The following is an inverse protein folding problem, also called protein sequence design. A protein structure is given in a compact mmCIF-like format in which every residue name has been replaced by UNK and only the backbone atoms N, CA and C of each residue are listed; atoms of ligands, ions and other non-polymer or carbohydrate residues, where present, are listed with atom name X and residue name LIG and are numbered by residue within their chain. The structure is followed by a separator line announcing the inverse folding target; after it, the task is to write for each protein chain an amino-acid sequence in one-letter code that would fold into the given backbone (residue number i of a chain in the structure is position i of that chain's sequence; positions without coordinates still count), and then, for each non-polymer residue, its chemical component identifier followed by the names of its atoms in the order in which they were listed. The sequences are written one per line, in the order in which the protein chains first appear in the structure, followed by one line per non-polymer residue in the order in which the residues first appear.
data_IF_668156525460
#
_entry.id   IF_668156525460
#
_cell.length_a   1.000
_cell.length_b   1.000
_cell.length_c   1.000
_cell.angle_alpha   90.00
_cell.angle_beta   90.00
_cell.angle_gamma   90.00
#
_symmetry.space_group_name_H-M   'P 1'
#
loop_
_entity.id
_entity.type
_entity.pdbx_description
1 polymer ?
#
# COMPACT_ATOMS: atom_id res chain seq x y z
N UNK A 1 -9.27 2.06 -7.50
CA UNK A 1 -10.05 1.13 -6.70
C UNK A 1 -10.39 -0.15 -7.34
N UNK A 2 -10.45 -0.32 -8.86
CA UNK A 2 -10.54 -1.61 -9.34
C UNK A 2 -9.39 -2.47 -9.01
N UNK A 3 -7.83 -2.00 -9.18
CA UNK A 3 -7.35 -2.75 -9.05
C UNK A 3 -7.15 -3.38 -7.70
N UNK A 4 -7.23 -2.19 -6.75
CA UNK A 4 -7.43 -2.74 -5.48
C UNK A 4 -8.05 -3.42 -4.94
N UNK A 5 -9.75 -3.86 -5.76
CA UNK A 5 -10.43 -4.69 -5.69
C UNK A 5 -9.91 -6.39 -5.88
N UNK A 6 -9.55 -6.16 -7.15
CA UNK A 6 -9.06 -7.57 -7.78
C UNK A 6 -7.86 -8.18 -7.02
N UNK A 7 -6.79 -7.15 -6.45
CA UNK A 7 -5.90 -7.48 -5.75
C UNK A 7 -6.42 -8.29 -4.48
N UNK A 8 -7.27 -7.56 -3.70
CA UNK A 8 -7.65 -8.14 -2.36
C UNK A 8 -8.86 -9.26 -2.44
N UNK A 9 -9.39 -9.31 -3.82
CA UNK A 9 -10.28 -10.78 -4.46
C UNK A 9 -9.44 -11.72 -4.79
N UNK A 10 -7.97 -11.34 -5.06
CA UNK A 10 -7.39 -12.99 -5.93
C UNK A 10 -7.84 -12.74 -7.53
N UNK A 11 -7.84 -11.74 -7.51
CA UNK A 11 -9.17 -12.00 -9.32
C UNK A 11 -7.89 -10.74 -10.12
N UNK A 12 -6.50 -10.40 -9.63
CA UNK A 12 -5.49 -10.27 -10.59
C UNK A 12 -4.97 -11.24 -11.40
N UNK A 13 -4.73 -10.72 -12.86
CA UNK A 13 -4.28 -11.34 -13.86
C UNK A 13 -2.89 -12.53 -13.88
N UNK A 14 -1.81 -12.08 -12.98
CA UNK A 14 -0.96 -12.62 -12.31
C UNK A 14 -1.08 -13.64 -11.16
N UNK A 15 -2.34 -13.93 -10.82
CA UNK A 15 -2.58 -14.96 -10.00
C UNK A 15 -2.03 -16.15 -10.41
N UNK A 16 -1.94 -16.49 -11.45
CA UNK A 16 -1.57 -17.55 -12.12
C UNK A 16 -0.02 -17.85 -11.93
N UNK A 17 0.67 -16.79 -11.78
CA UNK A 17 2.36 -16.64 -11.68
C UNK A 17 2.68 -17.18 -10.11
N UNK A 18 1.72 -17.37 -8.88
CA UNK A 18 2.03 -17.98 -7.94
C UNK A 18 2.37 -18.88 -8.15
N UNK A 19 4.00 -19.80 -7.25
CA UNK A 19 4.48 -20.60 -7.57
C UNK A 19 3.44 -22.01 -6.58
N UNK A 20 3.60 -22.91 -7.20
CA UNK A 20 2.35 -24.15 -6.93
C UNK A 20 2.46 -23.95 -5.38
N UNK A 21 2.84 -24.31 -4.30
CA UNK A 21 3.34 -24.21 -3.08
C UNK A 21 2.45 -23.51 -2.05
N UNK A 22 2.65 -21.83 -2.67
CA UNK A 22 1.72 -20.97 -2.51
C UNK A 22 0.35 -20.71 -2.74
N UNK A 23 -0.45 -21.44 -3.70
CA UNK A 23 -1.50 -21.37 -4.27
C UNK A 23 -2.89 -21.53 -3.21
N UNK A 24 -2.20 -22.39 -2.48
CA UNK A 24 -3.60 -23.43 -1.68
C UNK A 24 -3.94 -22.10 -0.40
N UNK A 25 -2.58 -21.25 -0.24
CA UNK A 25 -2.90 -20.32 1.26
C UNK A 25 -3.30 -19.61 0.59
N UNK A 26 -2.84 -18.80 -0.81
CA UNK A 26 -3.72 -17.66 -1.31
C UNK A 26 -5.10 -17.68 -1.04
N UNK A 27 -5.51 -16.53 -0.11
CA UNK A 27 -6.97 -16.19 -0.39
C UNK A 27 -7.95 -15.20 -1.05
N UNK A 28 -9.24 -14.61 -0.89
CA UNK A 28 -10.02 -14.07 -1.31
C UNK A 28 -10.11 -13.16 0.38
N UNK A 29 -9.84 -11.95 0.35
CA UNK A 29 -10.38 -11.55 1.71
C UNK A 29 -11.76 -11.32 1.81
N UNK A 30 -12.67 -10.89 0.50
CA UNK A 30 -13.41 -10.73 0.51
C UNK A 30 -13.88 -9.07 0.97
N UNK A 31 -12.93 -8.26 1.25
CA UNK A 31 -13.09 -7.15 1.14
C UNK A 31 -13.04 -6.00 -0.21
N UNK A 32 -14.66 -5.11 0.06
CA UNK A 32 -14.76 -4.83 -0.85
C UNK A 32 -14.33 -3.23 -1.01
N UNK A 33 -13.63 -2.09 -1.62
CA UNK A 33 -13.57 -0.38 -1.72
C UNK A 33 -14.34 -0.17 -2.64
N UNK A 34 -15.37 1.16 -2.52
CA UNK A 34 -15.71 2.00 -3.09
C UNK A 34 -15.73 3.27 -3.01
N UNK A 35 -15.59 4.31 -4.05
CA UNK A 35 -15.54 5.92 -3.39
C UNK A 35 -16.70 6.46 -2.51
N UNK A 36 -16.18 6.55 -2.35
CA UNK A 36 -17.57 7.19 -0.97
C UNK A 36 -18.81 8.09 -1.77
N UNK A 37 -20.05 7.70 -1.43
CA UNK A 37 -20.79 8.87 -2.14
C UNK A 37 -21.57 10.04 -1.25
N UNK A 38 -21.16 9.98 -0.16
CA UNK A 38 -21.67 10.75 0.72
C UNK A 38 -20.09 11.95 1.64
N UNK A 39 -20.09 12.71 1.54
CA UNK A 39 -19.22 13.34 2.30
C UNK A 39 -19.01 13.41 4.20
N UNK A 40 -18.24 13.69 4.68
CA UNK A 40 -18.24 13.49 6.07
C UNK A 40 -19.36 14.61 7.13
N UNK A 41 -19.91 15.75 6.01
CA UNK A 41 -21.60 16.43 6.37
C UNK A 41 -22.42 16.01 5.69
N UNK A 42 -22.47 14.71 4.85
CA UNK A 42 -23.62 13.87 4.40
C UNK A 42 -24.16 14.31 2.77
N UNK A 43 -23.00 15.26 2.28
CA UNK A 43 -23.32 15.86 1.08
C UNK A 43 -22.88 14.90 0.02
N UNK A 44 -23.50 14.43 -1.16
CA UNK A 44 -23.03 14.36 -2.41
C UNK A 44 -21.96 14.08 -2.49
N UNK A 45 -21.23 13.23 -3.06
CA UNK A 45 -19.64 13.37 -3.41
C UNK A 45 -19.50 12.38 -4.26
N UNK A 46 -18.33 12.57 -5.33
CA UNK A 46 -17.82 11.33 -5.83
C UNK A 46 -16.42 10.57 -5.42
N UNK A 47 -16.31 11.14 -4.12
CA UNK A 47 -15.44 10.74 -3.16
C UNK A 47 -14.06 10.85 -3.76
N UNK A 48 -13.65 11.56 -4.76
CA UNK A 48 -12.01 12.59 -4.95
C UNK A 48 -12.39 14.00 -4.48
N UNK A 49 -11.53 13.98 -3.98
CA UNK A 49 -11.13 15.71 -3.91
C UNK A 49 -10.38 16.50 -4.39
N UNK A 50 -9.78 17.46 -4.77
CA UNK A 50 -8.64 17.94 -5.29
C UNK A 50 -8.11 19.38 -4.65
N UNK A 51 -7.61 19.29 -3.99
CA UNK A 51 -6.67 20.56 -3.34
C UNK A 51 -5.67 21.40 -4.01
N UNK A 52 -5.91 22.56 -4.28
CA UNK A 52 -4.92 23.39 -4.68
C UNK A 52 -4.20 23.97 -4.25
N UNK A 53 -2.54 23.40 -4.28
CA UNK A 53 -1.60 23.79 -3.38
C UNK A 53 -0.74 24.58 -4.39
N UNK A 54 0.25 25.36 -3.52
CA UNK A 54 1.71 25.87 -4.05
C UNK A 54 2.77 24.99 -2.90
N UNK A 55 2.42 24.10 -2.09
CA UNK A 55 3.85 22.91 -2.57
C UNK A 55 3.05 21.76 -3.47
N UNK A 56 4.99 21.94 -3.83
CA UNK A 56 5.66 21.45 -5.02
C UNK A 56 5.53 20.03 -4.88
N UNK A 57 6.09 19.52 -3.62
CA UNK A 57 6.63 18.28 -3.17
C UNK A 57 6.31 17.40 -1.36
N UNK A 58 5.30 16.71 -1.04
CA UNK A 58 6.05 16.53 0.04
C UNK A 58 6.88 15.44 0.36
N UNK A 59 7.87 15.93 1.63
CA UNK A 59 8.92 15.13 1.55
C UNK A 59 8.91 14.08 2.32
N UNK A 60 8.54 12.51 2.22
CA UNK A 60 8.65 11.53 2.49
C UNK A 60 7.26 11.87 3.95
N UNK A 61 7.81 10.39 4.55
CA UNK A 61 6.47 9.99 5.53
C UNK A 61 6.33 10.96 7.05
N UNK A 62 8.00 11.90 7.40
CA UNK A 62 7.72 12.80 7.97
C UNK A 62 7.12 14.12 7.94
N UNK A 63 6.93 14.53 6.69
CA UNK A 63 6.53 15.49 5.82
C UNK A 63 4.51 15.53 5.99
N UNK A 64 4.11 15.58 7.57
CA UNK A 64 2.65 15.62 7.73
C UNK A 64 1.91 16.70 7.04
N UNK A 65 2.73 17.43 6.42
CA UNK A 65 1.66 18.66 5.81
C UNK A 65 0.66 18.07 4.79
N UNK A 66 0.70 17.04 4.19
CA UNK A 66 -0.28 16.68 3.51
C UNK A 66 -1.85 16.76 3.90
N UNK A 67 -1.89 16.11 5.25
CA UNK A 67 -2.85 15.67 6.25
C UNK A 67 -3.56 17.39 6.66
N UNK A 68 -2.99 18.16 6.36
CA UNK A 68 -3.47 19.60 6.64
C UNK A 68 -3.54 20.53 5.83
N UNK A 69 -4.97 21.12 5.75
CA UNK A 69 -5.55 22.01 4.50
C UNK A 69 -4.84 23.59 4.63
N UNK A 70 -4.68 23.67 5.80
CA UNK A 70 -3.70 24.89 6.66
C UNK A 70 -2.05 24.76 5.90
N UNK A 71 -1.84 23.79 5.70
CA UNK A 71 -0.55 23.38 5.22
C UNK A 71 -0.36 23.18 3.91
N UNK A 72 -1.11 23.64 3.35
CA UNK A 72 -1.25 23.09 1.20
C UNK A 72 -1.47 21.64 1.21
N UNK A 73 -2.11 20.99 2.10
CA UNK A 73 -2.38 19.41 1.91
C UNK A 73 -4.02 19.66 1.95
N UNK A 74 -4.54 18.15 2.61
CA UNK A 74 -5.75 18.28 3.21
C UNK A 74 -6.76 17.82 3.88
N UNK A 75 -7.09 18.13 4.79
CA UNK A 75 -7.93 17.25 5.92
C UNK A 75 -8.50 15.57 5.83
N UNK A 76 -8.05 15.18 7.07
CA UNK A 76 -8.70 13.93 6.96
C UNK A 76 -9.91 13.97 7.20
N UNK A 77 -10.76 12.63 6.55
CA UNK A 77 -11.82 12.36 6.42
C UNK A 77 -12.18 11.47 7.95
N UNK A 78 -13.26 11.33 8.25
CA UNK A 78 -13.14 10.33 9.39
C UNK A 78 -12.90 9.27 9.52
N UNK A 79 -11.79 8.61 9.76
CA UNK A 79 -11.18 7.70 9.74
C UNK A 79 -11.78 6.63 10.24
N UNK A 80 -12.98 6.25 10.72
CA UNK A 80 -13.81 5.45 11.61
C UNK A 80 -15.03 5.01 10.18
N UNK A 81 -15.11 6.02 9.41
CA UNK A 81 -15.68 5.41 8.33
C UNK A 81 -14.96 5.96 7.15
N UNK A 82 -14.17 6.12 6.57
CA UNK A 82 -13.43 6.48 5.48
C UNK A 82 -12.00 5.88 5.33
N UNK A 83 -11.39 4.90 4.32
CA UNK A 83 -10.12 5.05 4.44
C UNK A 83 -9.30 6.28 3.16
N UNK A 84 -8.51 7.02 3.95
CA UNK A 84 -8.09 7.75 3.00
C UNK A 84 -6.96 7.74 2.36
N UNK A 85 -6.95 8.06 0.99
CA UNK A 85 -6.01 7.79 0.26
C UNK A 85 -5.43 9.25 -0.47
N UNK A 86 -4.38 9.00 -0.39
CA UNK A 86 -3.51 10.66 -0.42
C UNK A 86 -3.01 10.24 -2.13
N UNK A 87 -2.90 11.25 -3.11
CA UNK A 87 -1.75 11.04 -3.83
C UNK A 87 -1.28 12.37 -4.39
N UNK A 88 0.61 12.13 -3.98
CA UNK A 88 1.10 13.91 -4.52
C UNK A 88 2.10 13.71 -5.15
N UNK A 89 2.41 14.64 -5.54
CA UNK A 89 4.16 14.37 -5.34
C UNK A 89 5.31 14.24 -4.52
N UNK A 90 5.59 12.79 -4.23
CA UNK A 90 5.95 12.42 -2.94
C UNK A 90 7.07 12.57 -3.16
N UNK A 91 8.04 13.15 -2.55
CA UNK A 91 9.65 13.08 -2.34
C UNK A 91 10.04 12.21 -1.59
N UNK A 92 11.65 11.70 -1.31
CA UNK A 92 12.66 11.17 -0.54
C UNK A 92 12.31 10.04 -1.27
N UNK A 93 12.47 9.24 -2.63
CA UNK A 93 12.66 8.04 -3.36
C UNK A 93 11.31 7.36 -2.89
N UNK A 94 10.50 7.66 -2.45
CA UNK A 94 9.12 6.61 -1.82
C UNK A 94 7.93 6.67 -2.90
N UNK A 95 7.36 5.27 -2.93
CA UNK A 95 6.66 5.45 -3.90
C UNK A 95 5.24 5.51 -3.05
N UNK A 96 5.44 5.64 -1.87
CA UNK A 96 4.18 5.38 -1.26
C UNK A 96 4.41 5.17 0.53
N UNK A 97 3.58 5.15 1.73
CA UNK A 97 3.91 4.97 2.95
C UNK A 97 1.88 4.95 3.18
N UNK A 98 1.86 4.09 4.56
CA UNK A 98 0.56 4.25 5.53
C UNK A 98 1.05 4.61 6.65
N UNK A 99 -0.10 4.82 7.61
CA UNK A 99 -0.32 4.53 8.80
C UNK A 99 -0.25 3.28 9.19
N UNK A 100 -0.30 2.52 9.85
CA UNK A 100 -0.82 1.35 10.85
C UNK A 100 -1.70 1.65 11.90
N UNK A 101 -2.19 1.26 12.45
CA UNK A 101 -3.11 1.21 13.21
C UNK A 101 -3.04 1.48 14.52
N UNK A 102 -3.82 2.39 15.20
CA UNK A 102 -3.35 3.19 16.26
C UNK A 102 -2.50 3.99 16.41
N UNK A 103 -2.09 4.69 15.14
CA UNK A 103 -1.51 5.79 14.91
C UNK A 103 -2.37 6.87 15.02
N UNK A 104 -1.80 7.95 14.73
CA UNK A 104 -2.55 9.70 14.92
C UNK A 104 -3.55 10.04 14.21
N UNK A 105 -4.83 9.92 14.72
CA UNK A 105 -5.94 10.20 13.81
C UNK A 105 -5.91 11.02 13.26
N UNK A 106 -5.60 11.85 13.04
CA UNK A 106 -5.47 12.95 12.16
C UNK A 106 -4.67 13.01 10.56
N UNK A 107 -3.57 11.60 10.68
CA UNK A 107 -2.94 11.16 9.50
C UNK A 107 -3.27 9.94 9.38
N UNK A 108 -4.55 9.28 9.55
CA UNK A 108 -4.40 8.49 9.36
C UNK A 108 -4.72 8.03 7.75
N UNK A 109 -4.26 7.05 7.32
CA UNK A 109 -4.42 6.84 5.71
C UNK A 109 -2.95 6.20 5.03
N UNK A 110 -3.20 6.27 3.46
CA UNK A 110 -2.42 6.03 2.84
C UNK A 110 -1.70 7.43 2.32
N UNK A 111 -0.41 7.51 1.91
CA UNK A 111 -0.26 8.42 1.20
C UNK A 111 0.55 8.25 -0.39
N UNK A 112 0.81 8.00 -1.61
CA UNK A 112 0.94 7.42 -3.15
C UNK A 112 2.00 8.75 -3.67
N UNK A 113 3.14 8.34 -4.43
CA UNK A 113 3.18 9.15 -5.62
C UNK A 113 2.36 9.03 -6.92
N UNK A 114 2.14 10.32 -7.31
CA UNK A 114 1.20 10.11 -8.08
C UNK A 114 2.25 9.19 -9.47
N UNK A 115 3.16 9.37 -9.98
CA UNK A 115 3.45 8.53 -10.92
C UNK A 115 3.34 7.03 -10.40
N UNK A 116 3.33 6.63 -9.49
CA UNK A 116 3.09 5.14 -8.82
C UNK A 116 1.49 5.09 -8.59
N UNK A 117 0.76 5.85 -9.01
CA UNK A 117 -0.63 5.64 -8.58
C UNK A 117 -1.59 5.37 -9.95
N UNK A 118 -2.09 4.15 -10.40
CA UNK A 118 -3.16 3.56 -11.05
C UNK A 118 -2.41 2.60 -12.04
N UNK A 119 -2.99 2.70 -13.33
CA UNK A 119 -2.47 2.15 -14.36
C UNK A 119 -2.60 2.75 -15.58
N UNK A 120 -2.80 3.96 -15.74
CA UNK A 120 -2.95 5.29 -17.28
C UNK A 120 -2.41 6.44 -16.37
N UNK A 121 -2.11 7.08 -17.24
CA UNK A 121 -2.06 8.43 -17.25
C UNK A 121 0.00 8.81 -17.09
N UNK A 122 -0.15 9.46 -16.38
CA UNK A 122 1.68 9.57 -15.74
C UNK A 122 2.37 8.73 -15.29
N UNK A 123 2.01 7.28 -15.18
CA UNK A 123 2.17 6.47 -14.37
C UNK A 123 3.64 5.78 -15.17
N UNK A 124 4.86 5.51 -14.70
CA UNK A 124 6.10 4.76 -14.76
C UNK A 124 6.32 3.15 -14.69
N UNK A 125 6.41 2.57 -15.51
CA UNK A 125 6.99 1.25 -15.04
C UNK A 125 8.47 1.82 -14.55
N UNK A 126 8.51 0.53 -13.44
CA UNK A 126 7.75 -1.06 -13.10
C UNK A 126 6.47 -0.40 -12.28
N UNK A 127 6.42 0.79 -12.25
CA UNK A 127 5.15 1.06 -11.21
C UNK A 127 3.63 1.46 -11.70
N UNK A 128 3.48 0.72 -13.10
CA UNK A 128 2.67 1.18 -13.80
C UNK A 128 0.98 0.08 -13.66
N UNK A 129 1.32 -0.70 -12.32
CA UNK A 129 0.15 -1.90 -12.42
C UNK A 129 -0.76 -1.32 -11.33
N UNK A 130 -0.87 -0.25 -10.50
CA UNK A 130 -1.70 0.42 -9.35
C UNK A 130 -1.24 -0.73 -7.80
N UNK A 131 -0.16 -1.62 -8.06
CA UNK A 131 -0.23 -2.01 -6.80
C UNK A 131 0.74 -1.58 -5.59
N UNK A 132 1.33 0.09 -5.66
CA UNK A 132 1.38 1.07 -4.78
C UNK A 132 0.70 0.99 -3.30
N UNK A 133 -0.87 1.33 -4.50
CA UNK A 133 -1.73 1.41 -3.36
C UNK A 133 -2.08 0.05 -2.62
N UNK A 134 -2.35 -1.34 -3.12
CA UNK A 134 -2.34 -2.18 -2.80
C UNK A 134 -1.57 -2.69 -1.63
N UNK A 135 -0.09 -2.17 -1.66
CA UNK A 135 0.92 -2.25 -0.44
C UNK A 135 0.54 -1.72 0.15
N UNK A 136 0.25 -0.36 0.21
CA UNK A 136 -0.19 0.59 1.40
C UNK A 136 -0.78 0.51 2.27
N UNK A 137 -2.02 0.14 1.26
CA UNK A 137 -3.54 -0.45 1.97
C UNK A 137 -3.02 -1.90 3.46
N UNK A 138 -2.33 -2.79 2.46
CA UNK A 138 -2.16 -3.90 2.83
C UNK A 138 -1.57 -3.21 4.84
N UNK A 139 -0.40 -2.50 4.12
CA UNK A 139 0.09 -1.54 5.88
C UNK A 139 -1.24 -1.17 6.32
N UNK A 140 -1.49 -0.62 6.22
CA UNK A 140 -2.97 0.23 6.75
C UNK A 140 -3.73 -0.92 7.70
N UNK A 141 -4.04 -2.03 7.20
CA UNK A 141 -4.75 -3.02 6.95
C UNK A 141 -3.36 -4.10 8.13
N UNK A 142 -2.38 -3.52 8.89
CA UNK A 142 -1.98 -3.89 9.89
C UNK A 142 -0.62 -5.02 9.05
N UNK A 143 -0.77 -5.19 7.85
CA UNK A 143 0.37 -5.93 7.26
C UNK A 143 1.92 -5.68 7.06
N UNK A 144 2.69 -6.34 7.96
CA UNK A 144 4.08 -6.08 7.74
C UNK A 144 4.49 -6.13 6.65
N UNK A 145 6.16 -5.74 5.81
CA UNK A 145 7.11 -6.59 5.11
C UNK A 145 7.28 -7.90 5.52
N UNK A 146 7.23 -9.08 4.40
CA UNK A 146 7.29 -10.42 5.20
C UNK A 146 8.96 -10.67 5.27
N UNK A 147 9.72 -9.68 5.25
CA UNK A 147 11.36 -9.61 5.46
C UNK A 147 11.34 -8.83 6.90
N UNK A 148 10.15 -8.30 8.06
CA UNK A 148 10.28 -7.34 8.83
C UNK A 148 11.02 -6.32 9.10
N UNK A 149 11.75 -5.74 7.91
CA UNK A 149 12.33 -4.63 7.72
C UNK A 149 13.69 -4.12 8.15
N UNK A 150 14.45 -5.82 8.99
CA UNK A 150 15.73 -5.99 8.75
C UNK A 150 15.93 -7.22 8.39
N UNK A 151 17.77 -6.68 8.10
CA UNK A 151 18.32 -7.93 7.03
C UNK A 151 18.71 -9.30 7.75
N UNK A 152 18.38 -9.12 8.78
CA UNK A 152 18.47 -10.66 9.29
C UNK A 152 17.20 -11.37 10.07
N UNK A 153 17.16 -12.63 10.42
CA UNK A 153 16.21 -13.45 10.47
C UNK A 153 15.82 -13.36 12.07
N UNK A 154 15.97 -12.40 12.62
CA UNK A 154 15.08 -12.09 13.86
C UNK A 154 13.77 -11.16 13.79
N UNK A 155 13.32 -10.75 12.60
CA UNK A 155 12.31 -10.44 12.73
C UNK A 155 11.76 -11.12 11.53
N UNK A 156 9.96 -11.05 11.64
CA UNK A 156 9.07 -11.39 10.72
C UNK A 156 8.08 -10.43 10.84
N UNK A 157 7.02 -10.78 10.09
CA UNK A 157 6.36 -9.74 9.56
C UNK A 157 4.88 -9.96 10.49
N UNK A 158 4.89 -11.57 11.36
CA UNK A 158 3.69 -11.65 12.14
C UNK A 158 2.64 -12.43 11.79
N UNK A 159 2.90 -13.17 11.05
CA UNK A 159 2.07 -13.80 9.72
C UNK A 159 2.48 -15.24 10.11
N UNK A 160 1.96 -16.41 10.41
CA UNK A 160 2.35 -17.75 10.67
C UNK A 160 2.66 -18.99 9.42
N UNK A 161 2.14 -18.24 8.43
CA UNK A 161 2.14 -19.19 7.47
C UNK A 161 3.20 -18.52 6.19
N UNK A 162 3.52 -17.62 6.68
CA UNK A 162 4.96 -16.53 6.24
C UNK A 162 6.37 -17.00 6.40
N UNK A 163 7.06 -18.53 5.99
CA UNK A 163 8.55 -17.58 6.10
C UNK A 163 9.09 -16.82 6.88
N UNK A 164 10.12 -17.14 7.52
CA UNK A 164 11.30 -15.91 7.97
C UNK A 164 12.32 -15.46 6.61
N UNK A 165 12.25 -14.28 5.91
CA UNK A 165 12.60 -14.12 5.00
C UNK A 165 13.89 -13.14 5.96
N UNK A 166 15.12 -12.89 5.03
CA UNK A 166 16.06 -11.77 4.99
C UNK A 166 15.66 -10.55 4.56
N UNK A 167 16.84 -10.02 3.65
CA UNK A 167 16.59 -8.73 3.04
C UNK A 167 15.10 -8.50 1.98
N UNK A 168 14.58 -7.57 1.74
CA UNK A 168 13.98 -7.53 0.94
C UNK A 168 14.51 -8.36 -0.62
N UNK A 169 13.38 -8.61 -1.96
CA UNK A 169 13.47 -9.42 -2.91
C UNK A 169 13.26 -7.75 -3.61
N UNK A 170 14.50 -7.75 -4.66
CA UNK A 170 14.50 -6.36 -5.29
C UNK A 170 14.14 -6.93 -6.98
N UNK A 171 13.35 -6.79 -7.95
CA UNK A 171 12.95 -6.77 -8.82
C UNK A 171 11.90 -8.46 -9.13
N UNK A 172 12.26 -9.29 -9.78
CA UNK A 172 11.41 -10.36 -10.17
C UNK A 172 12.29 -11.74 -10.09
N UNK A 173 12.73 -12.23 -8.91
CA UNK A 173 13.93 -13.55 -8.51
C UNK A 173 12.97 -14.84 -8.94
N UNK A 174 13.60 -16.02 -9.46
CA UNK A 174 13.22 -16.66 -9.84
C UNK A 174 12.99 -18.09 -8.79
N UNK A 175 11.92 -18.08 -8.48
CA UNK A 175 11.54 -19.20 -7.55
C UNK A 175 11.64 -20.74 -7.65
N UNK A 176 12.64 -21.44 -6.50
CA UNK A 176 12.34 -21.00 -5.73
C UNK A 176 13.78 -20.41 -4.96
N UNK A 177 13.71 -18.92 -4.65
CA UNK A 177 14.43 -17.98 -4.11
C UNK A 177 14.67 -18.40 -2.43
N UNK A 178 15.95 -19.05 -2.13
CA UNK A 178 16.92 -19.46 -0.54
C UNK A 178 17.87 -18.02 -0.49
N UNK A 179 16.91 -17.84 0.39
CA UNK A 179 17.97 -16.62 1.66
C UNK A 179 18.23 -17.28 2.69
N UNK A 180 19.22 -16.28 3.83
CA UNK A 180 19.99 -16.73 4.87
C UNK A 180 19.06 -17.39 6.08
N UNK A 181 17.77 -16.89 5.99
CA UNK A 181 16.79 -17.24 6.84
C UNK A 181 15.91 -18.48 6.34
N UNK A 182 16.16 -18.87 4.87
CA UNK A 182 15.49 -20.52 4.64
C UNK A 182 16.20 -20.83 4.34
N UNK A 183 17.47 -21.76 4.61
CA UNK A 183 18.64 -22.38 3.45
C UNK A 183 18.65 -23.43 3.03
N UNK A 184 17.15 -24.32 3.67
CA UNK A 184 16.73 -25.50 3.29
C UNK A 184 14.99 -25.14 2.86
N UNK A 185 13.86 -24.99 2.40
CA UNK A 185 12.71 -24.88 1.92
C UNK A 185 11.98 -24.55 0.40
N UNK A 186 10.73 -24.44 0.77
CA UNK A 186 10.08 -23.81 -0.03
C UNK A 186 10.80 -22.59 -1.32
N UNK A 187 11.37 -21.71 -0.11
CA UNK A 187 11.63 -20.24 -0.65
C UNK A 187 10.73 -19.06 -0.26
N UNK A 188 10.48 -17.92 -0.80
CA UNK A 188 10.02 -17.04 -0.98
C UNK A 188 9.84 -16.39 -1.97
#
# INVERSE_FOLDING_TARGET
IEVLNKDFARLNADTNQTPAVWKPIGANTQIQFCLAQRDPNGNPTTGITRTSTSVTSFNGSSDQRIFFTAQGGHDIWDRDKYLNIYTCNLGGGLLGYAQFPGGNPQTDGTVNLFSAFGTTGVVNPPYDKGRTVTHEVGHWFNLFHIWGDEPDCNQDDLVADTPLQGPENVGCPTFPQVDACQPVGPGV
#
